data_IF_295374206543
#
_entry.id   IF_295374206543
#
_cell.length_a   1.000
_cell.length_b   1.000
_cell.length_c   1.000
_cell.angle_alpha   90.00
_cell.angle_beta   90.00
_cell.angle_gamma   90.00
#
_symmetry.space_group_name_H-M   'P 1'
#
loop_
_entity.id
_entity.type
_entity.pdbx_description
1 polymer ?
#
# COMPACT_ATOMS: atom_id res chain seq x y z
N UNK A 1 -8.55 2.56 24.35
CA UNK A 1 -8.46 1.39 23.51
C UNK A 1 -7.91 1.07 22.56
N UNK A 2 -6.77 0.77 21.71
CA UNK A 2 -6.42 0.11 21.07
C UNK A 2 -7.14 -0.25 19.83
N UNK A 3 -6.81 0.06 19.30
CA UNK A 3 -7.29 -0.06 17.35
C UNK A 3 -7.25 -1.64 17.34
N UNK A 4 -7.91 -2.52 17.06
CA UNK A 4 -7.59 -4.16 15.90
C UNK A 4 -8.05 -3.85 14.54
N UNK A 5 -6.46 -4.41 14.07
CA UNK A 5 -6.14 -4.51 12.68
C UNK A 5 -6.28 -5.94 12.38
N UNK A 6 -7.10 -6.59 12.23
CA UNK A 6 -6.63 -8.02 11.74
C UNK A 6 -6.37 -8.34 10.63
N UNK A 7 -5.41 -9.41 10.40
CA UNK A 7 -4.62 -9.37 9.26
C UNK A 7 -5.92 -10.11 8.17
N UNK A 8 -6.17 -9.78 6.96
CA UNK A 8 -7.12 -10.87 6.15
C UNK A 8 -6.77 -11.79 5.88
N UNK A 9 -7.30 -12.60 5.33
CA UNK A 9 -7.62 -14.23 5.30
C UNK A 9 -8.22 -14.15 3.86
N UNK A 10 -8.54 -13.10 3.28
CA UNK A 10 -8.48 -13.44 1.66
C UNK A 10 -8.47 -12.22 0.69
N UNK A 11 -7.88 -12.46 -0.14
CA UNK A 11 -6.96 -11.70 -1.05
C UNK A 11 -7.89 -9.91 -1.47
N UNK A 12 -9.06 -10.23 -1.40
CA UNK A 12 -10.17 -8.93 -1.68
C UNK A 12 -9.56 -8.62 -0.17
N UNK A 13 -9.67 -8.55 0.79
CA UNK A 13 -9.22 -7.77 1.98
C UNK A 13 -8.15 -6.78 2.45
N UNK A 14 -7.61 -7.16 1.31
CA UNK A 14 -6.24 -6.36 1.65
C UNK A 14 -6.23 -4.61 1.46
N UNK A 15 -6.95 -4.96 0.46
CA UNK A 15 -7.41 -3.22 0.45
C UNK A 15 -8.20 -2.60 1.19
N UNK A 16 -8.91 -3.13 1.46
CA UNK A 16 -10.19 -2.75 3.12
C UNK A 16 -9.19 -2.08 4.21
N UNK A 17 -8.39 -3.74 4.68
CA UNK A 17 -7.45 -3.36 5.19
C UNK A 17 -6.30 -2.21 5.40
N UNK A 18 -5.66 -2.12 3.85
CA UNK A 18 -4.88 -1.41 3.68
C UNK A 18 -5.22 0.32 4.17
N UNK A 19 -6.90 0.98 3.53
CA UNK A 19 -7.21 1.70 3.81
C UNK A 19 -7.45 2.28 5.48
N UNK A 20 -8.20 1.04 6.12
CA UNK A 20 -8.15 0.84 7.64
C UNK A 20 -7.02 1.93 8.46
N UNK A 21 -5.51 0.55 8.11
CA UNK A 21 -4.58 1.04 8.76
C UNK A 21 -3.68 2.77 8.36
N UNK A 22 -3.82 2.95 6.17
CA UNK A 22 -3.24 4.04 6.34
C UNK A 22 -4.40 5.24 6.86
N UNK A 23 -5.78 4.88 6.91
CA UNK A 23 -6.23 6.18 7.66
C UNK A 23 -5.91 6.55 8.98
N UNK A 24 -5.83 5.20 9.99
CA UNK A 24 -5.71 5.25 11.36
C UNK A 24 -4.47 6.76 11.75
N UNK A 25 -3.36 6.23 11.13
CA UNK A 25 -1.81 7.30 10.96
C UNK A 25 -1.28 6.69 11.56
N UNK A 26 -1.88 5.43 11.91
CA UNK A 26 -0.73 4.35 12.12
C UNK A 26 0.46 3.29 11.83
N UNK A 27 1.89 3.98 11.82
CA UNK A 27 2.95 3.66 10.93
C UNK A 27 2.91 2.06 11.03
N UNK A 28 2.93 1.86 12.43
CA UNK A 28 3.19 0.14 12.72
C UNK A 28 1.91 -0.94 12.24
N UNK A 29 0.75 0.01 12.26
CA UNK A 29 -0.60 -1.02 11.86
C UNK A 29 -0.29 -0.98 10.02
N UNK A 30 0.06 -0.02 9.12
CA UNK A 30 0.32 0.02 7.98
C UNK A 30 1.41 -1.08 7.85
N UNK A 31 3.05 -1.51 8.39
CA UNK A 31 3.92 -1.93 8.03
C UNK A 31 3.59 -3.12 8.31
N UNK A 32 2.53 -4.18 9.37
CA UNK A 32 2.06 -5.14 9.82
C UNK A 32 1.59 -5.88 8.12
N UNK A 33 0.99 -5.49 7.72
CA UNK A 33 0.56 -5.57 5.91
C UNK A 33 1.00 -6.23 4.65
N UNK A 34 2.97 -5.58 5.14
CA UNK A 34 3.68 -5.89 3.98
C UNK A 34 4.11 -7.07 5.13
N UNK A 35 4.60 -8.55 4.31
CA UNK A 35 5.42 -9.31 3.84
C UNK A 35 7.10 -9.02 4.85
N UNK A 36 8.07 -10.06 5.15
CA UNK A 36 9.07 -9.02 5.88
C UNK A 36 9.99 -9.08 4.48
N UNK A 37 9.62 -9.68 3.32
CA UNK A 37 10.54 -9.95 2.18
C UNK A 37 9.71 -8.71 1.14
N UNK A 38 8.81 -7.90 1.61
CA UNK A 38 8.10 -6.73 0.40
C UNK A 38 8.77 -6.15 -0.26
N UNK A 39 8.24 -5.33 -1.01
CA UNK A 39 9.26 -4.45 -1.75
C UNK A 39 8.78 -3.81 -2.20
N UNK A 40 9.12 -2.29 -2.23
CA UNK A 40 8.34 -0.76 -2.53
C UNK A 40 8.64 -0.53 -4.00
N UNK A 41 8.06 -0.33 -5.10
CA UNK A 41 8.25 0.16 -6.27
C UNK A 41 8.59 1.96 -5.90
N UNK A 42 9.19 2.36 -6.20
CA UNK A 42 9.86 3.67 -6.32
C UNK A 42 8.57 4.40 -7.49
N UNK A 43 8.70 5.68 -7.50
CA UNK A 43 8.10 6.34 -8.68
C UNK A 43 9.39 6.29 -10.30
N UNK A 44 10.70 6.62 -9.47
CA UNK A 44 11.87 6.34 -10.48
C UNK A 44 12.10 4.91 -11.04
N UNK A 45 11.17 4.00 -10.78
CA UNK A 45 11.23 2.34 -11.05
C UNK A 45 12.50 1.84 -10.26
N UNK A 46 12.55 2.24 -9.16
CA UNK A 46 13.88 1.36 -8.05
C UNK A 46 12.83 0.62 -7.91
N UNK A 47 13.37 -0.38 -7.21
CA UNK A 47 12.89 -1.72 -5.90
C UNK A 47 13.88 -1.35 -4.34
N UNK A 48 12.99 -0.78 -3.65
CA UNK A 48 13.36 -0.46 -2.62
C UNK A 48 12.76 -1.79 -1.75
N UNK A 49 13.82 -2.53 -1.28
CA UNK A 49 13.77 -3.67 -0.49
C UNK A 49 14.03 -3.44 1.02
N UNK A 50 14.66 -2.25 1.03
CA UNK A 50 15.31 -1.71 2.97
C UNK A 50 13.79 -1.25 3.54
N UNK A 51 13.79 -2.48 4.72
CA UNK A 51 12.51 -1.96 5.68
C UNK A 51 12.31 -0.80 6.48
N UNK A 52 13.49 -0.08 6.86
CA UNK A 52 13.25 1.56 6.87
C UNK A 52 13.16 2.61 6.24
N UNK A 53 14.08 2.56 4.97
CA UNK A 53 13.46 3.21 3.89
C UNK A 53 12.09 3.33 3.22
N UNK A 54 11.54 1.94 2.74
CA UNK A 54 10.04 1.82 2.59
C UNK A 54 9.14 1.94 4.19
N UNK A 55 9.79 2.06 5.09
CA UNK A 55 8.80 2.69 6.67
C UNK A 55 8.80 4.30 5.80
N UNK A 56 9.85 4.74 5.73
CA UNK A 56 9.52 6.43 6.21
C UNK A 56 8.83 6.79 4.81
N UNK A 57 9.25 6.01 3.76
CA UNK A 57 8.25 6.62 2.16
C UNK A 57 6.47 6.72 2.95
N UNK A 58 6.46 5.50 3.56
CA UNK A 58 4.92 5.30 3.89
C UNK A 58 4.85 6.64 5.03
N UNK A 59 5.84 6.90 5.82
CA UNK A 59 5.06 7.59 6.94
C UNK A 59 5.32 9.04 6.48
N UNK A 60 5.69 9.14 5.89
CA UNK A 60 5.76 10.70 5.07
C UNK A 60 4.07 10.89 4.33
N UNK A 61 3.52 10.22 3.46
CA UNK A 61 2.33 10.05 3.09
C UNK A 61 1.46 10.13 4.37
N UNK A 62 1.87 9.07 5.52
CA UNK A 62 0.45 9.33 6.48
C UNK A 62 0.76 10.58 7.23
N UNK A 63 1.44 11.01 7.45
CA UNK A 63 1.90 12.65 8.27
C UNK A 63 1.27 13.86 7.71
N UNK A 64 1.15 13.67 6.43
CA UNK A 64 0.06 14.37 5.05
C UNK A 64 -1.35 14.68 6.35
N UNK A 65 -1.89 13.84 6.79
CA UNK A 65 -3.25 13.78 7.99
C UNK A 65 -4.28 13.28 6.87
N UNK A 66 -3.96 13.14 5.89
CA UNK A 66 -4.96 13.26 4.42
C UNK A 66 -5.87 11.76 4.46
N UNK A 67 -6.84 11.49 3.57
CA UNK A 67 -7.57 10.19 3.59
C UNK A 67 -7.13 10.07 2.27
N UNK A 68 -6.53 8.46 2.65
CA UNK A 68 -6.14 7.45 1.80
C UNK A 68 -7.52 6.38 0.71
N UNK A 69 -7.94 6.89 -0.44
CA UNK A 69 -9.30 6.51 -1.39
C UNK A 69 -8.71 5.55 -1.89
N UNK A 70 -9.58 4.59 -2.51
CA UNK A 70 -8.91 3.87 -3.17
C UNK A 70 -10.58 3.10 -3.58
N UNK A 71 -10.63 2.78 -5.12
CA UNK A 71 -11.13 2.28 -5.82
C UNK A 71 -10.67 0.73 -6.71
N UNK A 72 -10.82 -0.53 -6.28
CA UNK A 72 -10.49 -1.70 -6.60
C UNK A 72 -11.02 -1.79 -7.71
N UNK A 73 -9.76 -2.50 -8.86
CA UNK A 73 -10.70 -2.40 -10.34
C UNK A 73 -10.79 -4.64 -10.30
N UNK A 74 -9.32 -4.95 -10.33
CA UNK A 74 -9.50 -5.99 -10.40
C UNK A 74 -8.49 -6.70 -9.15
N UNK A 75 -9.46 -8.36 -8.65
CA UNK A 75 -8.48 -9.05 -8.12
C UNK A 75 -7.80 -10.62 -8.66
N UNK A 76 -6.79 -10.43 -9.19
CA UNK A 76 -6.71 -12.09 -10.09
C UNK A 76 -5.77 -13.09 -8.85
N UNK A 77 -6.09 -13.92 -8.59
CA UNK A 77 -5.90 -14.74 -7.88
C UNK A 77 -5.43 -16.36 -8.91
N UNK A 78 -3.90 -16.75 -7.93
CA UNK A 78 -3.23 -17.78 -8.76
C UNK A 78 -2.76 -18.46 -7.20
N UNK A 79 -3.15 -19.62 -6.78
CA UNK A 79 -2.72 -20.17 -5.66
C UNK A 79 -2.38 -19.26 -4.72
N UNK A 80 -1.62 -18.91 -4.05
CA UNK A 80 -1.11 -18.55 -2.85
C UNK A 80 -0.87 -17.04 -2.97
N UNK A 81 -1.05 -16.39 -4.69
CA UNK A 81 -0.65 -15.71 -4.93
C UNK A 81 -2.10 -14.52 -5.62
N UNK A 82 -2.22 -13.25 -5.54
CA UNK A 82 -3.03 -12.19 -6.23
C UNK A 82 -2.35 -11.06 -6.59
N UNK A 83 -3.17 -10.76 -7.61
CA UNK A 83 -2.58 -9.03 -8.13
C UNK A 83 -3.59 -8.06 -8.00
N UNK A 84 -3.83 -7.40 -7.58
CA UNK A 84 -4.89 -6.45 -7.19
C UNK A 84 -4.45 -5.18 -7.91
N UNK A 85 -5.75 -4.28 -9.02
CA UNK A 85 -5.40 -3.29 -9.71
C UNK A 85 -6.31 -2.36 -9.12
N UNK A 86 -5.72 -1.23 -8.89
CA UNK A 86 -7.08 -0.49 -8.26
C UNK A 86 -6.65 1.28 -8.70
N UNK A 87 -7.50 2.16 -8.59
CA UNK A 87 -7.09 3.42 -8.63
C UNK A 87 -7.40 4.15 -6.82
N UNK A 88 -6.53 4.93 -6.72
CA UNK A 88 -6.08 5.42 -5.27
C UNK A 88 -6.12 6.95 -5.39
N UNK A 89 -6.04 7.53 -4.63
CA UNK A 89 -5.96 8.88 -4.29
C UNK A 89 -6.00 9.61 -3.16
N UNK A 90 -5.19 10.74 -3.00
CA UNK A 90 -4.80 10.94 -1.54
C UNK A 90 -4.81 12.55 -2.01
N UNK A 91 -5.90 13.29 -1.43
CA UNK A 91 -6.38 14.65 -1.89
C UNK A 91 -6.86 15.68 -0.56
N UNK A 92 -6.49 17.04 -0.83
CA UNK A 92 -6.60 18.08 0.52
C UNK A 92 -5.89 18.86 0.64
N UNK A 93 -5.74 19.65 1.90
CA UNK A 93 -4.54 20.66 2.14
C UNK A 93 -3.79 19.91 3.29
N UNK A 94 -2.59 19.84 2.63
CA UNK A 94 -1.56 19.50 3.76
C UNK A 94 -1.04 20.09 5.15
N UNK A 95 -0.20 19.55 6.11
CA UNK A 95 -0.10 20.33 6.88
C UNK A 95 0.50 21.51 6.93
N UNK A 96 1.09 21.87 5.54
CA UNK A 96 2.21 23.05 5.20
C UNK A 96 1.32 24.10 4.69
N UNK A 97 0.20 23.59 4.15
CA UNK A 97 -1.06 24.61 3.74
C UNK A 97 -1.15 24.48 2.30
N UNK A 98 -0.08 23.62 1.57
CA UNK A 98 -0.28 23.52 0.03
C UNK A 98 -1.09 22.09 -0.51
N UNK A 99 -1.69 22.60 -1.22
CA UNK A 99 -2.81 21.65 -1.62
C UNK A 99 -1.65 20.44 -1.90
N UNK A 100 -2.45 19.03 -1.70
CA UNK A 100 -1.83 18.02 -1.98
C UNK A 100 -2.92 17.22 -3.01
N UNK A 101 -2.78 16.67 -4.22
CA UNK A 101 -3.49 15.81 -5.36
C UNK A 101 -2.63 14.72 -5.94
N UNK A 102 -2.68 13.43 -5.11
CA UNK A 102 -1.63 12.34 -5.57
C UNK A 102 -2.73 11.20 -5.86
N UNK A 103 -2.08 10.29 -6.90
CA UNK A 103 -3.63 9.47 -7.46
C UNK A 103 -2.43 8.24 -8.80
N UNK A 104 -3.08 7.42 -8.48
CA UNK A 104 -2.30 6.15 -9.52
C UNK A 104 -3.49 5.35 -9.94
N UNK A 105 -3.05 4.73 -10.95
CA UNK A 105 -3.48 3.15 -10.85
C UNK A 105 -2.02 2.16 -10.21
N UNK A 106 -2.31 1.18 -9.26
CA UNK A 106 -1.46 0.38 -8.59
C UNK A 106 -1.73 -1.27 -9.64
N UNK A 107 -0.76 -1.72 -9.62
CA UNK A 107 -0.46 -3.23 -9.42
C UNK A 107 0.16 -3.97 -8.74
N UNK A 108 -0.48 -4.22 -7.53
CA UNK A 108 -0.12 -4.98 -6.34
C UNK A 108 -0.34 -6.30 -6.52
N UNK A 109 0.92 -6.96 -5.73
CA UNK A 109 0.95 -8.36 -5.49
C UNK A 109 1.02 -8.65 -4.06
N UNK A 110 0.21 -9.34 -4.12
CA UNK A 110 -0.61 -9.55 -2.61
C UNK A 110 0.20 -11.35 -2.30
N UNK A 111 0.70 -12.25 -1.19
CA UNK A 111 0.97 -13.35 -0.98
C UNK A 111 0.07 -14.08 0.20
N UNK A 112 -0.24 -15.28 0.13
CA UNK A 112 -0.35 -15.70 1.48
C UNK A 112 0.45 -16.31 1.89
N UNK A 113 0.58 -16.26 3.39
CA UNK A 113 1.50 -16.36 4.54
C UNK A 113 1.99 -17.93 4.87
N UNK A 114 2.56 -18.02 5.61
CA UNK A 114 1.96 -19.63 6.15
C UNK A 114 1.25 -19.71 6.97
N UNK A 115 0.96 -18.26 7.76
CA UNK A 115 0.02 -18.37 8.95
C UNK A 115 -1.38 -17.93 8.19
N UNK A 116 -1.69 -18.28 6.75
CA UNK A 116 -3.10 -18.01 6.35
C UNK A 116 -3.47 -16.81 6.19
N UNK A 117 -2.49 -15.38 5.98
CA UNK A 117 -2.85 -14.48 6.23
C UNK A 117 -2.11 -13.74 4.95
N UNK A 118 -3.18 -12.80 4.58
CA UNK A 118 -2.38 -11.95 3.06
C UNK A 118 -2.14 -10.63 2.95
N UNK A 119 -0.85 -10.80 2.53
CA UNK A 119 0.10 -9.55 2.94
C UNK A 119 0.73 -8.93 1.31
N UNK A 120 1.08 -7.81 1.82
CA UNK A 120 2.09 -7.07 0.12
C UNK A 120 2.85 -7.70 -0.03
N UNK A 121 3.01 -8.26 -1.00
CA UNK A 121 4.64 -8.68 -1.23
C UNK A 121 5.39 -7.75 -2.44
N UNK A 122 4.37 -6.96 -3.12
CA UNK A 122 5.31 -6.60 -3.95
C UNK A 122 4.22 -4.69 -4.20
N UNK A 123 4.35 -3.37 -4.02
CA UNK A 123 4.10 -2.44 -3.57
C UNK A 123 4.14 -1.85 -4.98
N UNK A 124 3.16 -1.51 -5.63
CA UNK A 124 3.69 -0.83 -7.32
C UNK A 124 2.36 0.02 -7.63
N UNK A 125 2.59 1.32 -6.79
CA UNK A 125 1.19 2.38 -6.83
C UNK A 125 1.32 2.95 -7.88
N UNK A 126 1.87 3.01 -9.12
CA UNK A 126 1.90 3.65 -10.20
C UNK A 126 1.82 2.49 -11.38
N UNK A 127 1.76 1.49 -11.11
CA UNK A 127 0.99 0.49 -12.43
C UNK A 127 2.19 0.58 -13.25
N UNK A 128 1.74 0.64 -14.30
CA UNK A 128 2.24 0.70 -15.74
C UNK A 128 2.68 2.26 -16.03
N UNK A 129 2.27 3.26 -15.07
CA UNK A 129 2.81 4.39 -15.35
C UNK A 129 4.54 4.30 -15.26
N UNK A 130 4.88 3.56 -13.95
CA UNK A 130 6.61 3.50 -13.95
C UNK A 130 7.26 3.18 -15.12
N UNK A 131 8.31 4.20 -15.10
CA UNK A 131 9.19 3.91 -16.33
C UNK A 131 10.82 3.61 -16.09
N UNK A 132 11.47 2.92 -16.01
CA UNK A 132 13.14 2.72 -15.46
C UNK A 132 13.79 3.93 -16.72
N UNK A 133 14.78 4.31 -15.68
CA UNK A 133 15.61 5.14 -17.09
C UNK A 133 16.22 4.24 -18.06
N UNK A 134 16.51 4.47 -19.17
CA UNK A 134 17.35 3.55 -20.14
C UNK A 134 18.48 3.56 -20.15
#
# INVERSE_FOLDING_TARGET
>A
MSENFPLPTKPEGVIPSLLKRFNSGKIEAMMALYAPEAVFVANDGRTIADRAEFTAILEHDIKLGLPLKANVRHVFVGGDTAQIVLDWSIDGTGPDGKIVHMHGTASDIMRRGADGFWRYIIDNNQGTAVRQPA
#
